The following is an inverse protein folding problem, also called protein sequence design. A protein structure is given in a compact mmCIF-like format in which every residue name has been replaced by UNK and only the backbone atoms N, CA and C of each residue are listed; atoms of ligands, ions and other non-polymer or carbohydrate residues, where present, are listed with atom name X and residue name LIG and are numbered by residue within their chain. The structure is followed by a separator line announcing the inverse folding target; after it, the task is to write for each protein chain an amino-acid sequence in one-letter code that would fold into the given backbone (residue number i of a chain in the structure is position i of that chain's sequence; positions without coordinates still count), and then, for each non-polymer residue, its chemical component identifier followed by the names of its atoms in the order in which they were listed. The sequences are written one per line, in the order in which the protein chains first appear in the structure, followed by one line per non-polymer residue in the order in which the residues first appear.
data_IF_520025236292
#
_entry.id   IF_520025236292
#
_cell.length_a   1.000
_cell.length_b   1.000
_cell.length_c   1.000
_cell.angle_alpha   90.00
_cell.angle_beta   90.00
_cell.angle_gamma   90.00
#
_symmetry.space_group_name_H-M   'P 1'
#
loop_
_entity.id
_entity.type
_entity.pdbx_description
1 polymer ?
#
# COMPACT_ATOMS: atom_id res chain seq x y z
N UNK A 1 2.86 6.29 -7.98
CA UNK A 1 3.95 6.14 -6.93
C UNK A 1 3.74 6.57 -5.43
N UNK A 2 3.01 7.47 -5.44
CA UNK A 2 2.35 7.37 -3.88
C UNK A 2 1.89 6.61 -2.91
N UNK A 3 1.11 5.44 -3.67
CA UNK A 3 0.88 4.45 -2.97
C UNK A 3 1.33 3.31 -2.91
N UNK A 4 2.47 3.58 -2.82
CA UNK A 4 3.75 2.37 -3.17
C UNK A 4 4.51 3.29 -1.37
N UNK A 5 4.32 4.40 -1.83
CA UNK A 5 5.30 5.00 -0.37
C UNK A 5 4.29 4.87 0.77
N UNK A 6 2.69 5.29 0.75
CA UNK A 6 1.86 5.16 1.77
C UNK A 6 2.17 3.76 2.14
N UNK A 7 1.97 2.22 1.43
CA UNK A 7 1.97 0.78 1.88
C UNK A 7 2.93 0.17 2.44
N UNK A 8 4.45 0.58 1.74
CA UNK A 8 5.92 0.42 2.09
C UNK A 8 5.70 0.63 3.67
N UNK A 9 5.26 1.99 3.96
CA UNK A 9 5.33 2.85 5.47
C UNK A 9 4.40 1.90 6.51
N UNK A 10 3.64 1.57 5.94
CA UNK A 10 1.71 0.86 6.19
C UNK A 10 2.82 -0.68 6.78
N UNK A 11 3.36 -1.75 6.11
CA UNK A 11 3.57 -2.87 5.52
C UNK A 11 4.83 -2.88 6.98
N UNK A 12 5.72 -1.69 7.06
CA UNK A 12 6.88 -1.42 8.04
C UNK A 12 6.26 -1.60 9.73
N UNK A 13 5.36 -0.39 9.75
CA UNK A 13 4.96 -0.37 11.10
C UNK A 13 4.45 -0.96 11.38
N UNK A 14 3.19 -1.69 11.06
CA UNK A 14 2.54 -3.39 11.87
C UNK A 14 3.61 -4.53 12.56
N UNK A 15 5.08 -4.46 12.11
CA UNK A 15 5.84 -4.90 12.46
C UNK A 15 6.14 -5.04 13.28
N UNK A 16 5.69 -3.59 14.18
CA UNK A 16 6.18 -3.30 15.40
C UNK A 16 4.95 -2.71 16.27
N UNK A 17 3.93 -2.72 15.71
CA UNK A 17 2.13 -2.95 16.18
C UNK A 17 1.75 -3.78 17.02
N UNK A 18 0.57 -3.97 17.67
CA UNK A 18 -0.76 -4.59 17.98
C UNK A 18 -1.84 -4.24 17.54
N UNK A 19 -1.41 -3.12 16.44
CA UNK A 19 -3.05 -2.40 15.83
C UNK A 19 -2.59 -2.09 14.23
N UNK A 20 -3.68 -1.80 13.46
CA UNK A 20 -3.50 -1.73 11.99
C UNK A 20 -4.29 -0.48 11.58
N UNK A 21 -3.88 1.08 12.64
CA UNK A 21 -4.54 2.06 12.74
C UNK A 21 -3.35 2.89 11.67
N UNK A 22 -3.79 3.61 10.66
CA UNK A 22 -2.78 4.08 9.62
C UNK A 22 -3.73 5.88 9.52
N UNK A 23 -2.79 6.47 9.19
CA UNK A 23 -2.94 7.90 8.82
C UNK A 23 -3.25 8.00 6.95
N UNK A 24 -4.65 8.50 7.06
CA UNK A 24 -4.65 8.82 5.40
C UNK A 24 -3.86 9.58 4.96
N UNK A 25 -4.04 9.80 3.20
CA UNK A 25 -3.07 10.94 2.66
C UNK A 25 -3.67 11.53 1.84
N UNK A 26 -3.37 12.90 1.29
CA UNK A 26 -3.75 13.82 0.99
C UNK A 26 -3.34 13.63 -0.93
N UNK A 27 -4.26 12.63 -1.34
CA UNK A 27 -3.76 11.95 -2.64
C UNK A 27 -4.03 12.67 -3.53
N UNK A 28 -5.03 13.95 -3.93
CA UNK A 28 -5.00 14.87 -5.13
C UNK A 28 -4.19 16.02 -4.85
N UNK A 29 -3.56 16.57 -3.61
CA UNK A 29 -2.63 17.18 -3.03
C UNK A 29 -1.11 16.80 -3.83
N UNK A 30 -1.00 15.31 -3.26
CA UNK A 30 0.05 14.68 -3.49
C UNK A 30 0.43 14.69 -5.02
N UNK A 31 -0.41 14.29 -6.00
CA UNK A 31 -0.25 14.37 -7.44
C UNK A 31 0.12 15.34 -8.12
N UNK A 32 -0.82 16.60 -7.05
CA UNK A 32 -0.41 17.86 -7.29
C UNK A 32 0.88 18.29 -7.36
N UNK A 33 1.59 18.34 -6.10
CA UNK A 33 2.45 18.82 -5.71
C UNK A 33 4.26 17.76 -6.30
N UNK A 34 3.65 16.75 -6.08
CA UNK A 34 4.84 15.74 -7.01
C UNK A 34 4.98 15.81 -8.46
N UNK A 35 3.80 16.83 -8.85
CA UNK A 35 3.88 17.23 -10.49
C UNK A 35 3.64 16.39 -11.49
N UNK A 36 3.62 15.04 -11.17
CA UNK A 36 3.98 13.80 -12.13
C UNK A 36 3.66 14.52 -13.93
N UNK A 37 2.84 15.04 -14.05
CA UNK A 37 2.51 15.20 -15.35
C UNK A 37 3.31 15.90 -15.93
N UNK A 38 4.78 16.84 -15.66
CA UNK A 38 5.31 17.77 -16.44
C UNK A 38 6.70 16.99 -15.56
N UNK A 39 6.59 15.65 -14.86
CA UNK A 39 8.00 15.14 -14.87
C UNK A 39 8.49 13.86 -16.26
N UNK A 40 9.69 13.37 -16.22
CA UNK A 40 9.98 12.15 -17.26
C UNK A 40 9.47 11.43 -16.85
N UNK A 41 8.64 10.94 -17.92
CA UNK A 41 8.11 9.80 -17.87
C UNK A 41 8.74 8.51 -18.02
N UNK A 42 9.69 8.16 -17.84
CA UNK A 42 10.54 7.11 -17.87
C UNK A 42 11.23 6.69 -16.53
N UNK A 43 11.53 8.49 -16.17
CA UNK A 43 12.08 8.19 -14.61
C UNK A 43 11.31 7.93 -13.96
N UNK A 44 9.80 7.81 -14.02
CA UNK A 44 8.69 8.23 -13.36
C UNK A 44 8.83 6.40 -13.38
N UNK A 45 8.60 5.59 -14.26
CA UNK A 45 8.44 4.16 -14.54
C UNK A 45 9.44 3.57 -13.62
N UNK A 46 10.77 3.97 -14.24
CA UNK A 46 11.91 3.21 -13.21
C UNK A 46 11.64 3.32 -11.81
N UNK A 47 11.28 4.75 -11.69
CA UNK A 47 11.38 4.75 -9.57
C UNK A 47 9.99 4.00 -9.52
N UNK A 48 8.82 3.99 -10.10
CA UNK A 48 8.19 3.29 -10.19
C UNK A 48 8.12 1.10 -9.88
N UNK A 49 8.81 1.00 -10.58
CA UNK A 49 9.54 -0.17 -10.49
C UNK A 49 10.35 -0.06 -9.53
N UNK A 50 11.57 0.24 -9.25
CA UNK A 50 12.64 0.48 -8.29
C UNK A 50 11.76 0.16 -7.13
N UNK A 51 10.82 1.08 -6.80
CA UNK A 51 10.26 0.91 -5.58
C UNK A 51 9.48 -0.53 -5.35
N UNK A 52 8.79 -0.90 -6.10
CA UNK A 52 7.72 -2.11 -6.16
C UNK A 52 8.53 -3.41 -5.60
N UNK A 53 9.87 -3.27 -6.91
CA UNK A 53 10.97 -4.33 -6.11
C UNK A 53 11.19 -4.28 -4.62
N UNK A 54 11.55 -3.07 -4.39
CA UNK A 54 12.10 -3.38 -2.94
C UNK A 54 10.66 -3.28 -2.21
N UNK A 55 9.55 -3.31 -2.13
CA UNK A 55 8.08 -3.76 -1.42
C UNK A 55 8.02 -5.23 -1.78
N UNK A 56 8.29 -5.59 -2.88
CA UNK A 56 8.43 -7.34 -2.95
C UNK A 56 9.57 -7.74 -1.84
N UNK A 57 11.08 -7.45 -1.74
CA UNK A 57 11.74 -7.83 -0.84
C UNK A 57 11.38 -7.75 0.37
N UNK A 58 10.63 -6.47 0.67
CA UNK A 58 10.11 -6.16 2.20
C UNK A 58 9.08 -7.19 2.55
N UNK A 59 8.30 -7.47 2.07
CA UNK A 59 6.81 -8.26 1.65
C UNK A 59 7.69 -9.76 2.09
N UNK A 60 8.56 -9.89 1.32
CA UNK A 60 9.01 -11.55 1.29
C UNK A 60 9.89 -11.82 2.58
N UNK A 61 10.52 -10.56 3.62
CA UNK A 61 10.85 -10.77 4.98
C UNK A 61 9.97 -10.52 6.06
N UNK A 62 9.18 -10.66 5.71
CA UNK A 62 8.19 -10.07 7.07
C UNK A 62 7.09 -11.91 7.68
N UNK A 63 7.84 -11.38 8.51
CA UNK A 63 7.25 -13.11 9.44
C UNK A 63 6.22 -13.59 9.44
N UNK A 64 5.89 -14.65 9.01
CA UNK A 64 5.03 -15.84 9.21
C UNK A 64 3.86 -15.01 10.26
N UNK A 65 4.33 -15.03 11.17
CA UNK A 65 3.44 -14.62 12.62
C UNK A 65 3.10 -13.54 12.48
N UNK A 66 3.27 -12.05 11.53
CA UNK A 66 2.88 -11.05 11.65
C UNK A 66 1.95 -10.91 10.72
N UNK A 67 2.40 -11.43 9.32
CA UNK A 67 1.64 -11.69 8.17
C UNK A 67 0.44 -12.48 8.45
N UNK A 68 0.54 -13.43 9.25
CA UNK A 68 -1.38 -13.86 9.82
C UNK A 68 -1.85 -13.65 10.98
N UNK A 69 -1.34 -12.90 12.19
CA UNK A 69 -1.72 -12.44 13.07
C UNK A 69 -3.12 -11.76 12.85
N UNK A 70 -4.28 -12.02 13.44
CA UNK A 70 -5.06 -11.51 13.13
C UNK A 70 -5.67 -9.74 14.07
N UNK A 71 -6.33 -9.11 13.33
CA UNK A 71 -6.06 -7.22 14.46
C UNK A 71 -7.68 -7.05 13.92
N UNK A 72 -7.97 -6.90 15.25
CA UNK A 72 -9.18 -6.08 15.48
C UNK A 72 -9.52 -4.98 15.64
N UNK A 73 -8.42 -4.58 15.48
CA UNK A 73 -8.40 -2.70 15.82
C UNK A 73 -7.63 -2.54 14.36
N UNK A 74 -8.31 -1.58 13.35
CA UNK A 74 -7.83 -1.20 12.62
C UNK A 74 -8.66 -0.33 11.63
N UNK A 75 -8.36 0.14 11.13
CA UNK A 75 -9.44 1.14 10.17
C UNK A 75 -9.22 1.19 8.45
N UNK A 76 -9.41 -0.21 7.94
CA UNK A 76 -9.15 -0.68 6.57
C UNK A 76 -10.21 -0.03 5.72
N UNK A 77 -11.61 0.01 6.49
CA UNK A 77 -12.71 0.51 6.24
C UNK A 77 -12.29 2.05 5.33
N UNK A 78 -11.34 3.03 5.89
CA UNK A 78 -10.91 4.16 5.61
C UNK A 78 -9.97 4.29 4.64
N UNK A 79 -9.29 3.26 4.43
CA UNK A 79 -7.67 3.19 3.85
C UNK A 79 -7.14 2.89 2.65
N UNK A 80 -7.99 0.96 3.13
CA UNK A 80 -7.95 0.28 2.18
C UNK A 80 -8.29 0.16 0.16
N UNK A 81 -7.86 -0.28 -0.04
CA UNK A 81 -8.59 0.08 -1.66
C UNK A 81 -10.03 -1.08 -1.71
N UNK A 82 -9.83 -2.08 -0.92
CA UNK A 82 -10.86 -2.96 -0.84
C UNK A 82 -11.41 -2.87 0.49
N UNK A 83 -12.36 -1.92 1.14
CA UNK A 83 -12.78 -1.69 2.21
C UNK A 83 -13.27 -3.27 3.08
N UNK A 84 -12.79 -2.88 4.05
CA UNK A 84 -13.17 -4.04 5.17
C UNK A 84 -14.35 -3.38 6.02
N UNK A 85 -15.56 -3.97 6.41
CA UNK A 85 -15.88 -3.75 7.60
C UNK A 85 -15.03 -3.23 9.03
N UNK A 86 -15.23 -2.25 10.09
CA UNK A 86 -14.39 -2.59 11.10
C UNK A 86 -14.61 -3.29 12.07
N UNK A 87 -15.71 -4.28 12.31
CA UNK A 87 -16.10 -5.04 13.28
C UNK A 87 -15.12 -6.52 12.81
N UNK A 88 -14.84 -6.71 11.10
CA UNK A 88 -13.89 -7.85 10.64
C UNK A 88 -12.27 -8.11 10.96
N UNK A 89 -12.24 -8.89 11.73
CA UNK A 89 -10.66 -9.09 11.79
C UNK A 89 -9.72 -9.04 10.35
N UNK A 90 -8.91 -8.37 10.45
CA UNK A 90 -8.03 -8.64 9.81
C UNK A 90 -6.83 -8.95 9.50
N UNK A 91 -5.66 -9.57 8.61
CA UNK A 91 -4.61 -9.66 8.62
C UNK A 91 -3.70 -8.54 7.74
N UNK A 92 -2.27 -8.61 7.56
CA UNK A 92 -1.37 -7.97 6.97
C UNK A 92 -1.48 -8.57 5.80
N UNK A 93 -1.23 -9.47 5.49
CA UNK A 93 -1.28 -10.56 4.59
C UNK A 93 -2.34 -10.21 3.48
N UNK A 94 -4.56 -9.90 3.87
CA UNK A 94 -5.31 -9.25 3.38
C UNK A 94 -4.95 -7.73 2.92
N UNK A 95 -4.03 -6.84 3.73
CA UNK A 95 -3.73 -5.74 3.02
C UNK A 95 -2.82 -5.34 2.12
N UNK A 96 -1.62 -6.43 2.30
CA UNK A 96 -0.66 -6.78 1.27
C UNK A 96 -1.35 -6.98 -0.21
N UNK A 97 -2.17 -7.88 -0.20
CA UNK A 97 -3.12 -8.81 -1.33
C UNK A 97 -3.91 -7.56 -1.97
N UNK A 98 -4.60 -6.97 -1.13
CA UNK A 98 -5.31 -5.57 -1.26
C UNK A 98 -4.24 -4.27 -1.88
N UNK A 99 -3.33 -4.30 -1.39
CA UNK A 99 -2.26 -3.11 -2.65
C UNK A 99 -2.06 -4.11 -3.49
N UNK A 100 -1.89 -5.15 -4.00
CA UNK A 100 -1.23 -5.68 -5.48
C UNK A 100 -2.55 -5.54 -5.78
N UNK A 101 -3.93 -5.95 -5.57
CA UNK A 101 -4.98 -5.83 -6.39
C UNK A 101 -5.04 -4.39 -7.18
N UNK A 102 -4.84 -3.28 -6.15
CA UNK A 102 -4.81 -2.02 -6.20
C UNK A 102 -3.65 -1.40 -7.63
N UNK A 103 -2.77 -2.28 -7.49
CA UNK A 103 -1.64 -1.76 -8.78
C UNK A 103 -2.12 -2.30 -9.72
N UNK A 104 -2.57 -3.51 -10.12
CA UNK A 104 -3.25 -3.87 -11.16
C UNK A 104 -4.64 -3.68 -11.81
N UNK A 105 -5.27 -3.01 -10.99
CA UNK A 105 -6.27 -1.78 -10.91
C UNK A 105 -6.02 -0.75 -12.26
N UNK A 106 -5.06 0.12 -11.41
CA UNK A 106 -3.99 1.07 -12.28
C UNK A 106 -3.71 0.59 -13.52
N UNK A 107 -2.69 -0.17 -13.68
CA UNK A 107 -1.72 -1.11 -14.53
C UNK A 107 -3.39 -1.28 -15.88
N UNK A 108 -4.21 -1.95 -15.52
CA UNK A 108 -5.32 -1.84 -16.45
C UNK A 108 -5.75 -0.62 -16.69
N UNK A 109 -6.48 0.85 -16.17
CA UNK A 109 -6.39 1.90 -16.39
C UNK A 109 -5.50 2.76 -17.56
N UNK A 110 -4.21 2.04 -17.60
CA UNK A 110 -3.37 2.42 -18.15
C UNK A 110 -3.20 1.96 -19.49
N UNK A 111 -3.33 0.32 -19.30
CA UNK A 111 -3.24 -0.38 -20.89
C UNK A 111 -4.41 -1.01 -21.19
N UNK A 112 -5.94 -0.48 -20.82
CA UNK A 112 -6.77 -0.69 -21.33
C UNK A 112 -7.03 0.99 -22.14
#
# INVERSE_FOLDING_TARGET
IDSACNNHRRFMIVQFRDDMLFRGYAQDQWVEYQDYQNADWIHLVDLWVAYNRHIIRVINNIPRGILYRENDRHNLHLVAFRPVPQEERVTLSYFIDDYIEHIKHHLRQILD
#
